data_IF_048525407866
#
_entry.id   IF_048525407866
#
_cell.length_a   1.000
_cell.length_b   1.000
_cell.length_c   1.000
_cell.angle_alpha   90.00
_cell.angle_beta   90.00
_cell.angle_gamma   90.00
#
_symmetry.space_group_name_H-M   'P 1'
#
loop_
_entity.id
_entity.type
_entity.pdbx_description
1 polymer ?
#
# COMPACT_ATOMS: atom_id res chain seq x y z
N UNK A 1 -8.27 28.05 -5.67
CA UNK A 1 -8.28 26.90 -6.53
C UNK A 1 -7.98 25.79 -6.19
N UNK A 2 -8.18 25.23 -6.60
CA UNK A 2 -7.39 23.70 -6.62
C UNK A 2 -5.99 23.92 -7.00
N UNK A 3 -4.81 23.50 -6.42
CA UNK A 3 -3.43 23.65 -7.19
C UNK A 3 -3.23 22.29 -8.28
N UNK A 4 -3.25 22.14 -9.49
CA UNK A 4 -3.23 20.76 -10.11
C UNK A 4 -2.31 19.83 -8.98
N UNK A 5 -2.96 18.85 -9.09
CA UNK A 5 -2.27 17.63 -8.45
C UNK A 5 -0.79 17.65 -8.88
N UNK A 6 -0.12 17.66 -7.45
CA UNK A 6 1.39 17.50 -7.45
C UNK A 6 2.20 16.83 -8.22
N UNK A 7 1.67 15.55 -8.44
CA UNK A 7 2.08 14.06 -9.56
C UNK A 7 1.84 14.53 -11.01
N UNK A 8 0.65 15.06 -11.28
CA UNK A 8 0.89 15.64 -13.16
C UNK A 8 2.08 16.56 -13.47
N UNK A 9 2.67 16.95 -12.67
CA UNK A 9 4.04 17.84 -12.86
C UNK A 9 5.14 17.50 -12.86
N UNK A 10 5.01 16.13 -12.26
CA UNK A 10 6.05 15.28 -12.52
C UNK A 10 5.99 13.66 -12.87
N UNK A 11 5.04 13.56 -13.26
CA UNK A 11 4.67 11.58 -14.05
C UNK A 11 5.66 11.42 -15.01
N UNK A 12 5.83 12.14 -16.02
CA UNK A 12 7.24 11.42 -16.53
C UNK A 12 8.70 11.78 -15.82
N UNK A 13 9.00 12.31 -14.79
CA UNK A 13 10.41 12.33 -14.21
C UNK A 13 10.16 10.69 -13.69
N UNK A 14 8.68 11.08 -13.00
CA UNK A 14 8.38 9.52 -12.01
C UNK A 14 8.77 8.54 -12.58
N UNK A 15 8.09 8.30 -13.97
CA UNK A 15 8.31 6.99 -14.70
C UNK A 15 9.57 6.68 -15.52
N UNK A 16 10.29 7.75 -15.89
CA UNK A 16 11.45 7.50 -16.40
C UNK A 16 12.85 7.48 -15.67
N UNK A 17 12.58 8.67 -14.86
CA UNK A 17 14.01 8.77 -14.01
C UNK A 17 13.97 8.56 -12.20
N UNK A 18 12.72 8.54 -11.82
CA UNK A 18 12.90 8.20 -10.27
C UNK A 18 11.91 6.78 -10.38
N UNK A 19 11.33 6.28 -11.12
CA UNK A 19 10.99 4.62 -11.01
C UNK A 19 12.40 3.82 -11.92
N UNK A 20 12.86 4.67 -12.67
CA UNK A 20 14.28 3.65 -13.30
C UNK A 20 15.41 3.60 -12.59
N UNK A 21 15.50 3.95 -11.35
CA UNK A 21 16.94 3.90 -10.06
C UNK A 21 15.50 2.66 -9.10
N UNK A 22 14.48 2.37 -9.36
CA UNK A 22 14.19 1.97 -8.27
C UNK A 22 13.31 0.37 -8.94
N UNK A 23 12.96 0.31 -10.39
CA UNK A 23 12.35 -0.60 -10.90
C UNK A 23 13.18 -1.89 -10.51
N UNK A 24 12.65 -3.07 -10.68
CA UNK A 24 13.27 -3.77 -11.22
C UNK A 24 14.07 -5.01 -9.58
N UNK A 25 14.61 -3.53 -8.58
CA UNK A 25 15.21 -3.89 -7.54
C UNK A 25 13.86 -3.62 -5.98
N UNK A 26 13.75 -5.26 -5.95
CA UNK A 26 12.74 -4.59 -4.30
C UNK A 26 13.72 -4.83 -3.17
N UNK A 27 14.27 -3.51 -3.55
CA UNK A 27 15.17 -3.28 -2.03
C UNK A 27 14.92 -3.26 -1.07
N UNK A 28 13.44 -2.57 -1.02
CA UNK A 28 12.67 -2.81 0.71
C UNK A 28 11.89 -3.88 0.74
N UNK A 29 11.78 -4.63 -0.18
CA UNK A 29 10.85 -5.79 -0.07
C UNK A 29 9.18 -5.28 -0.10
N UNK A 30 9.12 -4.06 -0.95
CA UNK A 30 7.68 -3.94 -0.76
C UNK A 30 6.63 -4.99 -1.77
N UNK A 31 7.03 -5.37 -2.60
CA UNK A 31 6.80 -5.84 -4.12
C UNK A 31 6.40 -7.51 -2.98
N UNK A 32 7.52 -8.24 -2.56
CA UNK A 32 7.46 -9.56 -1.79
C UNK A 32 5.96 -9.12 -0.45
N UNK A 33 6.04 -7.97 0.08
CA UNK A 33 5.38 -7.70 1.56
C UNK A 33 4.08 -7.34 0.50
N UNK A 34 3.95 -6.85 -0.23
CA UNK A 34 2.47 -6.66 -0.39
C UNK A 34 1.74 -7.81 -1.01
N UNK A 35 2.37 -8.51 -1.88
CA UNK A 35 1.66 -9.59 -2.25
C UNK A 35 1.40 -10.74 -1.10
N UNK A 36 2.47 -11.06 0.07
CA UNK A 36 2.14 -11.61 1.01
C UNK A 36 1.15 -11.13 1.98
N UNK A 37 1.13 -9.70 1.72
CA UNK A 37 -0.70 -9.54 2.80
C UNK A 37 -1.89 -9.51 2.14
N UNK A 38 -1.52 -9.35 0.69
CA UNK A 38 -2.67 -9.52 -0.24
C UNK A 38 -3.01 -11.10 -0.20
N UNK A 39 -2.15 -11.86 -0.18
CA UNK A 39 -2.22 -13.44 -0.63
C UNK A 39 -2.70 -13.93 -1.83
N UNK A 40 -2.87 -15.33 -2.47
CA UNK A 40 -3.52 -15.26 -3.61
C UNK A 40 -4.68 -15.13 -3.70
N UNK A 41 -5.22 -14.73 -4.61
CA UNK A 41 -6.77 -14.57 -4.83
C UNK A 41 -7.04 -14.63 -6.28
N UNK A 42 -8.68 -14.19 -6.47
CA UNK A 42 -9.34 -13.91 -8.00
C UNK A 42 -10.16 -13.15 -7.87
N UNK A 43 -10.21 -12.13 -9.23
CA UNK A 43 -11.18 -11.64 -9.35
C UNK A 43 -10.12 -9.98 -9.19
N UNK A 44 -10.93 -9.08 -9.50
CA UNK A 44 -10.65 -7.31 -9.35
C UNK A 44 -9.89 -7.07 -8.35
N UNK A 45 -8.37 -6.77 -8.10
CA UNK A 45 -8.02 -6.31 -7.34
C UNK A 45 -7.68 -4.61 -7.51
N UNK A 46 -8.01 -3.66 -6.29
CA UNK A 46 -8.42 -2.20 -6.58
C UNK A 46 -6.87 -1.85 -6.20
N UNK A 47 -6.37 -1.00 -6.69
CA UNK A 47 -4.51 -0.10 -6.91
C UNK A 47 -5.51 1.24 -6.18
N UNK A 48 -5.26 1.55 -5.07
CA UNK A 48 -5.60 2.89 -4.69
C UNK A 48 -4.49 3.73 -4.47
N UNK A 49 -4.65 4.60 -5.43
CA UNK A 49 -3.40 6.04 -6.09
C UNK A 49 -1.89 4.85 -6.66
N UNK A 50 -3.02 4.41 -8.03
CA UNK A 50 -2.41 3.21 -8.50
C UNK A 50 -0.77 4.36 -9.42
N UNK A 51 -0.24 5.38 -9.16
CA UNK A 51 -0.06 6.63 -9.99
C UNK A 51 0.39 5.35 -11.47
N UNK A 52 1.83 5.32 -11.87
CA UNK A 52 2.16 5.19 -12.83
C UNK A 52 1.75 3.26 -13.48
N UNK A 53 0.89 3.02 -12.43
CA UNK A 53 0.56 1.33 -12.62
C UNK A 53 1.98 0.71 -12.47
N UNK A 54 3.06 0.54 -12.02
CA UNK A 54 3.94 -0.17 -11.65
C UNK A 54 4.12 -1.24 -11.26
N UNK A 55 3.03 -1.48 -10.19
CA UNK A 55 2.62 -2.42 -9.21
C UNK A 55 1.81 -3.62 -9.52
N UNK A 56 0.94 -3.52 -11.02
CA UNK A 56 -0.24 -4.37 -11.84
C UNK A 56 0.78 -5.55 -11.85
N UNK A 57 2.31 -5.60 -12.12
CA UNK A 57 2.51 -7.17 -12.57
C UNK A 57 2.44 -7.89 -11.08
N UNK A 58 3.07 -7.37 -10.09
CA UNK A 58 2.62 -8.04 -8.47
C UNK A 58 1.82 -8.80 -8.33
N UNK A 59 0.59 -7.33 -8.54
CA UNK A 59 -0.82 -7.97 -8.20
C UNK A 59 -0.98 -9.47 -9.47
N UNK A 60 -0.95 -9.07 -10.45
CA UNK A 60 -1.18 -10.43 -11.20
C UNK A 60 -0.34 -11.86 -10.65
N UNK A 61 0.75 -11.20 -10.41
CA UNK A 61 1.55 -12.30 -9.87
C UNK A 61 0.35 -13.27 -8.60
N UNK A 62 0.25 -12.60 -8.10
CA UNK A 62 -1.08 -13.01 -6.98
C UNK A 62 -2.07 -13.68 -7.41
N UNK A 63 -2.43 -13.82 -8.29
CA UNK A 63 -3.50 -14.21 -9.35
C UNK A 63 -4.72 -12.91 -9.29
N UNK A 64 -4.55 -11.92 -8.80
CA UNK A 64 -5.65 -11.10 -9.17
C UNK A 64 -5.58 -10.40 -10.19
N UNK A 65 -6.92 -9.67 -10.65
CA UNK A 65 -6.49 -8.82 -11.97
C UNK A 65 -6.84 -7.00 -11.55
N UNK A 66 -5.46 -6.67 -11.55
CA UNK A 66 -5.86 -5.02 -10.75
C UNK A 66 -6.15 -4.69 -11.89
N UNK A 67 -6.86 -2.85 -10.99
CA UNK A 67 -7.92 -2.05 -11.66
C UNK A 67 -7.37 -0.85 -10.92
N UNK A 68 -7.30 0.28 -10.95
CA UNK A 68 -6.52 1.28 -10.84
C UNK A 68 -7.84 2.75 -10.38
N UNK A 69 -7.27 3.65 -9.67
CA UNK A 69 -7.54 4.92 -9.40
C UNK A 69 -6.26 5.48 -8.73
N UNK A 70 -6.15 6.45 -9.49
CA UNK A 70 -5.29 7.97 -8.97
C UNK A 70 -6.13 9.20 -9.58
N UNK A 71 -5.53 10.15 -8.71
CA UNK A 71 -6.08 11.61 -8.73
C UNK A 71 -5.41 12.38 -9.61
N UNK A 72 -4.04 12.13 -10.56
CA UNK A 72 -3.31 12.50 -11.33
C UNK A 72 -3.54 12.20 -12.76
N UNK A 73 -3.94 13.02 -13.29
CA UNK A 73 -4.08 11.97 -14.98
C UNK A 73 -2.77 12.22 -15.43
N UNK A 74 -1.72 12.84 -15.45
CA UNK A 74 -0.47 12.80 -15.70
C UNK A 74 0.09 10.84 -15.08
N UNK A 75 -0.50 10.62 -14.35
CA UNK A 75 0.31 9.28 -14.05
C UNK A 75 -0.52 8.67 -14.47
N UNK A 76 -2.17 8.27 -14.72
CA UNK A 76 -2.79 8.16 -15.25
C UNK A 76 -2.31 7.19 -16.52
N UNK A 77 -1.83 8.53 -17.20
CA UNK A 77 -1.47 8.62 -18.92
C UNK A 77 -0.25 7.08 -18.96
N UNK A 78 0.08 6.79 -17.95
CA UNK A 78 1.18 5.51 -17.91
C UNK A 78 0.78 4.43 -17.88
N UNK A 79 -0.32 4.45 -16.89
CA UNK A 79 -0.89 3.93 -15.85
C UNK A 79 -1.40 2.46 -16.95
N UNK A 80 -2.69 3.29 -18.09
CA UNK A 80 -2.88 2.66 -19.15
C UNK A 80 -2.49 1.61 -19.58
N UNK A 81 -1.18 1.58 -19.86
CA UNK A 81 -0.60 0.45 -20.55
C UNK A 81 -0.36 -0.89 -19.58
N UNK A 82 -0.49 -0.42 -18.52
CA UNK A 82 -0.13 -1.59 -17.76
C UNK A 82 -1.35 -2.13 -16.84
N UNK A 83 -2.84 -1.39 -16.71
CA UNK A 83 -3.93 -2.20 -16.13
C UNK A 83 -4.84 -0.79 -16.46
N UNK A 84 -6.73 -1.37 -16.21
CA UNK A 84 -7.47 -0.17 -17.02
C UNK A 84 -7.77 0.26 -15.50
N UNK A 85 -7.90 2.06 -15.96
CA UNK A 85 -7.85 2.63 -14.47
C UNK A 85 -9.00 3.90 -14.58
N UNK A 86 -9.33 4.73 -13.94
CA UNK A 86 -10.12 5.57 -13.49
C UNK A 86 -9.95 6.58 -12.76
N UNK A 87 -9.68 8.03 -12.83
CA UNK A 87 -9.13 9.21 -12.48
C UNK A 87 -10.43 9.21 -11.43
N UNK A 88 -10.10 9.45 -10.14
CA UNK A 88 -11.06 9.79 -8.74
C UNK A 88 -9.72 10.21 -7.88
N UNK A 89 -10.49 10.72 -6.57
CA UNK A 89 -10.29 10.70 -5.42
C UNK A 89 -10.04 9.54 -4.77
N UNK A 90 -8.95 9.21 -3.94
CA UNK A 90 -9.33 8.10 -2.94
C UNK A 90 -10.34 8.32 -2.36
N UNK A 91 -10.81 9.21 -1.19
CA UNK A 91 -11.96 9.51 -0.46
C UNK A 91 -12.81 9.83 -1.10
N UNK A 92 -12.95 9.45 -2.46
CA UNK A 92 -14.98 9.11 -2.76
C UNK A 92 -14.16 8.47 -4.46
N UNK A 93 -14.40 7.09 -3.96
CA UNK A 93 -13.97 5.80 -5.19
C UNK A 93 -15.44 6.01 -6.12
N UNK A 94 -15.27 5.80 -7.19
CA UNK A 94 -16.40 5.61 -8.31
C UNK A 94 -16.47 4.48 -8.34
N UNK A 95 -16.94 3.22 -7.69
CA UNK A 95 -17.28 1.75 -7.18
C UNK A 95 -18.30 2.07 -6.17
N UNK A 96 -19.45 1.07 -6.77
CA UNK A 96 -20.71 0.63 -6.00
C UNK A 96 -19.65 -0.14 -4.65
N UNK A 97 -20.33 0.22 -3.47
CA UNK A 97 -20.47 -0.90 -2.04
C UNK A 97 -20.29 -1.89 -2.87
N UNK A 98 -19.22 -2.90 -1.55
CA UNK A 98 -19.16 -4.62 -1.87
C UNK A 98 -18.99 -4.94 -2.83
N UNK A 99 -18.16 -4.17 -4.07
CA UNK A 99 -18.27 -4.51 -5.59
C UNK A 99 -16.48 -4.91 -5.69
N UNK A 100 -15.91 -5.06 -5.24
CA UNK A 100 -14.14 -5.34 -5.42
C UNK A 100 -13.93 -6.82 -4.23
N UNK A 101 -13.32 -7.39 -4.76
CA UNK A 101 -12.77 -8.61 -3.31
C UNK A 101 -11.27 -8.37 -2.96
N UNK A 102 -10.86 -7.40 -3.11
CA UNK A 102 -9.45 -6.72 -2.67
C UNK A 102 -9.06 -5.54 -3.77
N UNK A 103 -8.48 -4.94 -2.33
CA UNK A 103 -7.87 -3.55 -2.72
C UNK A 103 -6.43 -3.68 -2.09
N UNK A 104 -5.48 -2.94 -2.88
CA UNK A 104 -4.18 -2.34 -2.16
C UNK A 104 -3.71 -0.87 -2.51
N UNK A 105 -3.22 -0.13 -1.70
CA UNK A 105 -2.31 1.31 -1.29
C UNK A 105 -1.16 0.48 -1.06
N UNK A 106 -0.03 1.01 -2.11
CA UNK A 106 1.57 1.19 -1.97
C UNK A 106 1.89 2.37 -1.63
N UNK A 107 2.73 3.07 -0.79
CA UNK A 107 3.53 4.36 -0.48
C UNK A 107 2.69 5.61 -0.69
N UNK A 108 0.90 5.51 -0.80
CA UNK A 108 0.05 6.31 -1.71
C UNK A 108 0.03 7.46 0.26
N UNK A 109 -0.14 7.06 0.89
CA UNK A 109 -0.33 7.17 2.76
C UNK A 109 0.31 8.87 2.22
N UNK A 110 1.30 9.06 2.05
CA UNK A 110 1.81 10.32 2.42
C UNK A 110 1.29 11.63 1.84
N UNK A 111 0.30 10.88 0.27
CA UNK A 111 0.03 11.90 -0.01
C UNK A 111 -1.61 12.22 -0.25
N UNK A 112 -2.36 11.52 0.79
CA UNK A 112 -3.51 11.39 0.58
C UNK A 112 -3.96 12.65 2.29
N UNK A 113 -4.26 13.89 1.91
CA UNK A 113 -5.01 14.89 2.44
C UNK A 113 -5.65 14.38 3.60
N UNK A 114 -6.76 13.28 3.22
CA UNK A 114 -7.60 12.56 4.66
C UNK A 114 -7.35 11.19 3.98
N UNK A 115 -6.25 10.45 4.88
CA UNK A 115 -6.29 9.16 5.02
C UNK A 115 -7.55 8.21 5.65
N UNK A 116 -7.82 9.15 6.55
CA UNK A 116 -9.48 8.14 7.02
C UNK A 116 -10.59 7.95 6.21
N UNK A 117 -10.60 9.23 5.67
CA UNK A 117 -11.59 9.40 3.71
C UNK A 117 -11.21 8.22 3.17
N UNK A 118 -9.83 8.02 3.08
CA UNK A 118 -9.75 7.19 1.53
C UNK A 118 -9.70 5.85 2.32
N UNK A 119 -9.04 5.23 3.49
CA UNK A 119 -9.61 4.26 4.30
C UNK A 119 -11.18 3.76 4.26
N UNK A 120 -12.15 4.54 4.59
CA UNK A 120 -13.71 4.56 4.76
C UNK A 120 -13.69 4.03 3.45
N UNK A 121 -13.68 4.64 2.09
CA UNK A 121 -13.91 4.16 1.15
C UNK A 121 -13.57 2.68 0.67
N UNK A 122 -12.38 2.80 0.79
CA UNK A 122 -11.99 1.25 0.21
C UNK A 122 -12.80 0.35 1.17
N UNK A 123 -12.79 0.16 2.57
CA UNK A 123 -13.94 -0.25 3.09
C UNK A 123 -15.17 -0.63 2.52
N UNK A 124 -15.73 0.50 2.18
CA UNK A 124 -17.31 0.75 1.65
C UNK A 124 -16.82 -0.16 0.20
N UNK A 125 -16.21 0.18 -0.81
CA UNK A 125 -15.96 -0.66 -1.88
C UNK A 125 -15.30 -2.32 -1.46
N UNK A 126 -15.49 -2.68 -0.53
CA UNK A 126 -14.52 -4.07 -0.29
C UNK A 126 -15.76 -5.05 -0.28
N UNK A 127 -15.83 -5.99 -0.82
CA UNK A 127 -16.78 -7.36 -0.26
C UNK A 127 -17.06 -7.27 1.22
N UNK A 128 -17.86 -7.73 1.79
CA UNK A 128 -17.65 -8.59 3.05
C UNK A 128 -16.71 -9.55 2.65
N UNK A 129 -15.55 -9.96 4.15
CA UNK A 129 -14.80 -10.97 3.29
C UNK A 129 -13.38 -10.36 2.48
N UNK A 130 -13.79 -9.21 1.86
CA UNK A 130 -12.49 -8.81 0.88
C UNK A 130 -11.65 -8.03 1.74
N UNK A 131 -10.36 -8.15 0.86
CA UNK A 131 -8.67 -7.69 1.75
C UNK A 131 -8.25 -6.41 1.64
N UNK A 132 -7.96 -5.32 2.24
CA UNK A 132 -7.03 -4.56 1.68
C UNK A 132 -5.62 -4.74 2.28
N UNK A 133 -5.04 -4.39 1.77
CA UNK A 133 -3.12 -4.42 1.90
C UNK A 133 -2.45 -3.47 1.64
N UNK A 134 -2.02 -2.30 2.70
CA UNK A 134 -1.64 -1.11 2.86
C UNK A 134 -0.05 -1.46 3.00
N UNK A 135 0.59 -1.00 2.22
CA UNK A 135 2.01 -0.91 2.59
C UNK A 135 2.81 0.45 2.60
N UNK A 136 3.17 0.96 3.60
CA UNK A 136 3.47 2.94 3.49
C UNK A 136 4.76 2.62 4.06
N UNK A 137 5.19 4.17 4.12
CA UNK A 137 6.70 4.65 4.80
C UNK A 137 6.43 4.27 5.83
N UNK A 138 7.40 4.84 6.52
CA UNK A 138 8.16 4.92 8.52
C UNK A 138 6.42 5.26 9.08
N UNK A 139 6.24 4.57 10.26
CA UNK A 139 4.99 4.98 11.21
C UNK A 139 4.73 6.52 11.30
N UNK A 140 5.62 6.93 11.20
CA UNK A 140 5.32 8.39 11.66
C UNK A 140 4.68 9.33 10.45
N UNK A 141 4.61 8.43 9.65
CA UNK A 141 3.68 9.26 8.17
C UNK A 141 2.64 8.50 8.00
N UNK A 142 2.22 7.33 8.54
CA UNK A 142 1.07 7.16 8.39
C UNK A 142 -0.15 7.08 9.12
N UNK A 143 0.08 8.21 9.69
CA UNK A 143 -0.84 9.01 11.26
C UNK A 143 -1.16 7.93 12.26
N UNK A 144 -1.94 8.17 13.31
CA UNK A 144 -2.61 6.87 13.96
C UNK A 144 -2.83 5.46 13.76
N UNK A 145 -2.98 5.63 12.78
CA UNK A 145 -2.51 3.99 11.94
C UNK A 145 -1.04 2.80 12.93
N UNK A 146 -0.51 3.32 13.89
CA UNK A 146 0.62 2.97 14.25
C UNK A 146 0.72 3.24 15.63
N UNK A 147 0.18 2.49 16.44
CA UNK A 147 0.60 2.16 18.31
C UNK A 147 0.74 1.09 18.45
N UNK A 148 2.44 0.99 19.11
CA UNK A 148 2.56 -0.61 19.76
C UNK A 148 2.07 -1.40 20.52
N UNK A 149 0.71 -1.72 20.84
CA UNK A 149 0.26 -2.01 22.20
C UNK A 149 -0.46 -3.06 21.75
N UNK A 150 -0.58 -4.08 21.16
CA UNK A 150 -1.80 -4.78 20.53
C UNK A 150 -1.26 -6.13 19.56
N UNK A 151 0.17 -6.12 19.60
CA UNK A 151 0.62 -7.43 18.62
C UNK A 151 1.06 -8.60 19.70
N UNK A 152 -0.06 -9.91 20.15
CA UNK A 152 0.24 -10.90 19.77
C UNK A 152 -0.03 -11.87 18.99
N UNK A 153 0.62 -12.95 18.19
CA UNK A 153 0.01 -13.75 17.06
C UNK A 153 0.30 -13.14 15.93
N UNK A 154 1.34 -13.26 15.17
CA UNK A 154 1.86 -13.33 13.77
C UNK A 154 3.60 -13.57 13.45
N UNK A 155 4.04 -14.68 12.83
CA UNK A 155 5.03 -14.79 12.72
C UNK A 155 5.55 -14.11 11.23
N UNK A 156 5.11 -12.53 10.76
CA UNK A 156 5.50 -11.66 10.42
C UNK A 156 5.08 -10.59 11.09
N UNK A 157 6.12 -9.38 11.32
CA UNK A 157 5.80 -8.08 12.10
C UNK A 157 4.62 -7.59 11.79
N UNK A 158 3.25 -7.24 11.32
CA UNK A 158 2.68 -6.62 11.63
C UNK A 158 2.83 -5.76 12.38
N UNK A 159 2.06 -4.40 12.65
CA UNK A 159 1.85 -3.09 13.77
C UNK A 159 0.13 -3.20 13.43
N UNK A 160 -0.23 -3.45 14.66
CA UNK A 160 -2.47 -3.23 14.66
C UNK A 160 -2.78 -2.31 15.69
N UNK A 161 -2.92 -0.93 15.11
CA UNK A 161 -3.81 -0.33 15.99
C UNK A 161 -4.76 0.64 15.58
N UNK A 162 -5.37 0.54 16.84
CA UNK A 162 -6.72 1.22 16.80
C UNK A 162 -7.13 2.48 16.40
N UNK A 163 -7.48 2.86 15.33
CA UNK A 163 -9.10 3.74 15.04
C UNK A 163 -9.58 3.31 15.39
N UNK A 164 -11.17 3.75 16.48
CA UNK A 164 -12.14 2.87 15.91
C UNK A 164 -12.61 2.42 15.01
N UNK A 165 -12.63 1.11 14.52
CA UNK A 165 -12.67 0.67 13.04
C UNK A 165 -13.96 1.08 12.87
N UNK A 166 -14.13 1.37 11.61
CA UNK A 166 -15.26 1.61 11.38
C UNK A 166 -15.49 0.45 11.04
N UNK A 167 -16.97 0.05 11.10
CA UNK A 167 -17.59 -1.13 11.16
C UNK A 167 -17.43 -1.65 9.47
N UNK A 168 -17.20 -2.90 9.16
CA UNK A 168 -16.38 -3.30 7.62
C UNK A 168 -14.54 -3.14 7.24
N UNK A 169 -13.68 -2.89 8.40
CA UNK A 169 -12.63 -2.67 7.99
C UNK A 169 -12.06 -3.90 8.96
N UNK A 170 -12.66 -4.96 8.98
CA UNK A 170 -11.83 -5.88 9.80
C UNK A 170 -10.67 -7.11 8.74
N UNK A 171 -10.45 -6.53 7.89
CA UNK A 171 -9.75 -7.47 6.73
C UNK A 171 -8.66 -6.16 6.50
N UNK A 172 -8.52 -5.30 7.00
CA UNK A 172 -6.99 -4.30 6.87
C UNK A 172 -5.74 -5.12 7.10
N UNK A 173 -4.97 -5.45 6.22
CA UNK A 173 -3.41 -5.50 6.61
C UNK A 173 -2.70 -4.49 5.99
N UNK A 174 -1.38 -4.27 7.23
CA UNK A 174 -0.86 -3.25 6.78
C UNK A 174 0.94 -3.65 7.29
N UNK A 175 1.61 -2.98 6.59
CA UNK A 175 3.18 -3.02 6.99
C UNK A 175 3.56 -1.18 6.27
N UNK A 176 4.83 -0.93 7.61
CA UNK A 176 5.15 0.17 7.28
C UNK A 176 6.87 -0.08 7.68
N UNK A 177 7.38 0.69 6.67
CA UNK A 177 9.15 0.31 6.43
C UNK A 177 9.36 1.37 7.59
N UNK A 178 10.06 1.36 8.54
CA UNK A 178 11.39 2.03 9.68
C UNK A 178 12.45 1.63 9.17
N UNK A 179 13.58 2.85 9.09
CA UNK A 179 14.43 2.88 9.02
C UNK A 179 15.06 2.24 9.66
N UNK A 180 16.54 0.89 9.68
CA UNK A 180 17.30 0.60 11.02
C UNK A 180 18.14 2.35 11.51
N UNK A 181 17.66 2.15 12.31
CA UNK A 181 18.91 3.69 13.45
C UNK A 181 19.94 3.30 12.76
N UNK A 182 20.01 4.38 11.75
CA UNK A 182 21.44 4.51 11.59
C UNK A 182 22.26 4.65 12.32
N UNK A 183 22.98 3.82 13.06
CA UNK A 183 24.50 4.21 14.13
C UNK A 183 25.14 4.35 13.07
N UNK A 184 25.88 5.86 12.95
CA UNK A 184 27.36 6.30 12.59
C UNK A 184 28.51 5.81 12.82
N UNK A 185 28.52 4.60 13.61
CA UNK A 185 29.49 4.45 14.07
C UNK A 185 30.10 3.22 13.93
N UNK A 186 29.79 2.46 13.11
CA UNK A 186 30.00 1.06 12.52
C UNK A 186 29.81 0.79 10.88
N UNK A 187 28.82 1.27 10.29
CA UNK A 187 28.71 0.89 9.05
C UNK A 187 28.68 -0.75 8.17
N UNK A 188 28.11 -1.67 9.45
CA UNK A 188 27.50 -2.96 8.79
C UNK A 188 26.03 -2.97 9.29
N UNK A 189 25.34 -3.74 8.74
CA UNK A 189 23.55 -4.03 9.05
C UNK A 189 23.91 -5.25 10.33
N UNK A 190 23.27 -4.92 10.82
CA UNK A 190 23.46 -5.96 11.85
C UNK A 190 21.83 -6.89 11.01
N UNK A 191 22.33 -8.27 11.01
CA UNK A 191 21.50 -9.40 10.80
C UNK A 191 21.27 -9.82 12.28
N UNK A 192 20.23 -9.88 12.65
CA UNK A 192 19.80 -10.81 13.73
C UNK A 192 19.50 -12.13 13.56
N UNK A 193 20.40 -12.81 14.08
CA UNK A 193 19.92 -14.67 13.90
C UNK A 193 19.58 -14.89 15.01
N UNK A 194 18.56 -15.80 15.23
CA UNK A 194 17.37 -16.08 15.97
C UNK A 194 18.54 -17.37 16.82
N UNK A 195 18.41 -17.43 18.74
CA UNK A 195 18.90 -17.84 19.41
C UNK A 195 17.56 -18.61 19.75
N UNK A 196 17.48 -19.93 19.99
CA UNK A 196 16.61 -20.85 20.61
C UNK A 196 16.18 -20.78 21.63
N UNK A 197 15.01 -20.61 21.90
CA UNK A 197 14.26 -21.08 23.78
C UNK A 197 14.75 -22.04 24.28
N UNK A 198 15.34 -22.24 25.55
CA UNK A 198 15.88 -23.32 26.22
C UNK A 198 14.53 -23.78 27.68
N UNK A 199 13.97 -24.72 27.29
CA UNK A 199 13.03 -25.73 28.46
C UNK A 199 14.04 -24.95 29.58
N UNK A 200 12.72 -24.64 31.06
CA UNK A 200 12.36 -25.26 32.23
C UNK A 200 12.07 -24.53 33.24
#
# INVERSE_FOLDING_TARGET
MPEEPTYDAIADWYEYDFLSRWTGKDVLGINRTTRDLLGPGVGACLEVGCGTGVRAGHVREACWTPIGVDISAGMLAHARARLPVVRADAGRLPLAGGSVPAAVGVMVHTDLPDLPAAVREVARVLRPGGVFAHVGAHPCFVGDFTDPRHLRDTRAQAVRTGVARPRGTENVRTLTWSTPKFSAASGRVLRGSPRPASRS
#
